data_IF_572061995024
#
_entry.id   IF_572061995024
#
_cell.length_a   1.000
_cell.length_b   1.000
_cell.length_c   1.000
_cell.angle_alpha   90.00
_cell.angle_beta   90.00
_cell.angle_gamma   90.00
#
_symmetry.space_group_name_H-M   'P 1'
#
loop_
_entity.id
_entity.type
_entity.pdbx_description
1 polymer ?
#
# COMPACT_ATOMS: atom_id res chain seq x y z
N UNK A 1 -13.38 -20.76 -45.77
CA UNK A 1 -12.89 -19.44 -45.35
C UNK A 1 -12.86 -19.00 -43.99
N UNK A 2 -13.08 -20.40 -43.34
CA UNK A 2 -12.83 -20.13 -41.83
C UNK A 2 -11.62 -19.95 -41.11
N UNK A 3 -10.42 -20.79 -42.06
CA UNK A 3 -9.07 -20.79 -41.16
C UNK A 3 -8.32 -19.63 -41.50
N UNK A 4 -8.74 -18.58 -41.86
CA UNK A 4 -7.81 -17.27 -41.43
C UNK A 4 -7.87 -16.38 -40.33
N UNK A 5 -9.19 -16.00 -39.77
CA UNK A 5 -9.85 -15.55 -38.63
C UNK A 5 -9.07 -16.29 -37.27
N UNK A 6 -8.83 -17.52 -37.31
CA UNK A 6 -8.59 -17.98 -35.76
C UNK A 6 -6.99 -17.64 -35.70
N UNK A 7 -5.81 -17.52 -37.19
CA UNK A 7 -4.82 -16.78 -36.67
C UNK A 7 -4.83 -15.64 -37.19
N UNK A 8 -5.38 -14.67 -37.10
CA UNK A 8 -5.52 -13.39 -36.76
C UNK A 8 -5.67 -13.14 -35.23
N UNK A 9 -7.00 -13.61 -34.58
CA UNK A 9 -6.76 -13.77 -33.40
C UNK A 9 -5.95 -14.56 -32.11
N UNK A 10 -5.40 -15.49 -33.09
CA UNK A 10 -4.16 -16.13 -31.76
C UNK A 10 -3.09 -15.15 -31.90
N UNK A 11 -2.74 -14.67 -32.98
CA UNK A 11 -1.82 -13.63 -33.07
C UNK A 11 -1.93 -12.33 -32.39
N UNK A 12 -3.08 -11.69 -32.22
CA UNK A 12 -3.72 -10.86 -31.06
C UNK A 12 -3.59 -10.99 -29.70
N UNK A 13 -4.01 -12.42 -29.34
CA UNK A 13 -3.81 -12.32 -28.06
C UNK A 13 -2.45 -13.26 -27.65
N UNK A 14 -1.23 -13.16 -28.66
CA UNK A 14 -0.08 -13.43 -28.23
C UNK A 14 1.01 -12.22 -27.83
N UNK A 15 0.29 -11.45 -28.70
CA UNK A 15 0.98 -10.04 -28.96
C UNK A 15 0.61 -9.14 -27.64
N UNK A 16 -0.82 -9.14 -27.10
CA UNK A 16 -1.09 -9.36 -25.83
C UNK A 16 0.00 -9.41 -24.52
N UNK A 17 -0.33 -10.94 -24.65
CA UNK A 17 0.78 -11.33 -23.60
C UNK A 17 1.96 -11.42 -23.63
N UNK A 18 2.95 -11.09 -25.10
CA UNK A 18 4.16 -10.61 -24.79
C UNK A 18 4.11 -9.47 -24.60
N UNK A 19 3.44 -8.14 -24.48
CA UNK A 19 3.09 -7.13 -24.54
C UNK A 19 3.48 -6.96 -21.99
N UNK A 20 2.58 -8.01 -22.09
CA UNK A 20 2.49 -7.88 -20.45
C UNK A 20 3.40 -8.29 -19.59
N UNK A 21 4.52 -9.34 -20.42
CA UNK A 21 5.45 -9.88 -20.43
C UNK A 21 7.08 -9.21 -19.80
N UNK A 22 6.97 -8.35 -20.30
CA UNK A 22 7.94 -7.00 -20.12
C UNK A 22 8.01 -5.90 -19.75
N UNK A 23 6.96 -5.52 -18.53
CA UNK A 23 6.93 -4.51 -17.69
C UNK A 23 6.70 -5.05 -16.29
N UNK A 24 8.40 -4.75 -16.30
CA UNK A 24 8.90 -5.12 -14.72
C UNK A 24 9.04 -3.68 -14.01
N UNK A 25 8.18 -3.81 -12.84
CA UNK A 25 8.57 -2.52 -11.85
C UNK A 25 9.61 -2.81 -11.21
N UNK A 26 10.09 -1.01 -10.37
CA UNK A 26 11.01 -2.03 -9.52
C UNK A 26 10.92 -1.23 -8.23
N UNK A 27 10.97 -1.72 -7.13
CA UNK A 27 10.87 -0.99 -5.62
C UNK A 27 12.07 -0.83 -5.10
N UNK A 28 12.32 -0.24 -4.81
CA UNK A 28 13.94 0.25 -3.83
C UNK A 28 13.48 0.48 -2.62
N UNK A 29 13.70 0.19 -1.44
CA UNK A 29 13.57 0.78 0.13
C UNK A 29 14.54 1.87 0.32
N UNK A 30 14.20 2.89 0.15
CA UNK A 30 15.20 3.98 0.60
C UNK A 30 15.50 4.36 2.00
N UNK A 31 14.48 4.24 2.87
CA UNK A 31 14.72 4.14 4.41
C UNK A 31 13.99 2.95 4.86
N UNK A 32 14.16 2.50 6.25
CA UNK A 32 13.14 1.84 7.00
C UNK A 32 14.01 1.75 8.16
N UNK A 33 13.03 2.84 9.64
CA UNK A 33 13.17 2.99 10.88
C UNK A 33 12.01 2.91 11.33
N UNK A 34 12.29 2.29 12.82
CA UNK A 34 10.89 1.93 13.60
C UNK A 34 11.37 2.54 15.08
N UNK A 35 10.74 2.70 16.24
CA UNK A 35 11.41 2.74 17.60
C UNK A 35 9.91 2.41 18.17
N UNK A 36 10.03 2.39 19.81
CA UNK A 36 9.19 1.57 20.76
C UNK A 36 9.70 2.44 22.16
N UNK A 37 8.61 3.28 22.98
CA UNK A 37 9.31 3.68 23.70
C UNK A 37 9.11 2.94 25.19
N UNK A 38 9.56 3.21 25.96
CA UNK A 38 9.47 2.81 27.37
C UNK A 38 9.60 3.38 28.36
N UNK A 39 8.80 4.12 28.66
CA UNK A 39 8.43 5.30 29.38
C UNK A 39 8.71 5.28 31.33
N UNK A 40 8.39 4.17 31.52
CA UNK A 40 9.37 3.31 32.77
C UNK A 40 11.01 3.44 33.07
N UNK A 41 11.36 3.16 31.73
CA UNK A 41 13.13 3.11 31.70
C UNK A 41 13.44 4.22 31.03
N UNK A 42 12.47 5.37 30.58
CA UNK A 42 12.55 6.38 29.76
C UNK A 42 13.62 5.85 28.81
N UNK A 43 13.42 4.86 27.97
CA UNK A 43 14.39 4.14 27.09
C UNK A 43 13.92 4.16 25.55
N UNK A 44 14.49 4.16 24.48
CA UNK A 44 13.79 4.05 23.27
C UNK A 44 14.49 2.81 22.81
N UNK A 45 13.60 1.63 22.17
CA UNK A 45 14.41 0.29 21.48
C UNK A 45 14.20 1.01 20.12
N UNK A 46 14.74 0.90 19.58
CA UNK A 46 15.11 0.94 17.72
C UNK A 46 14.92 -0.55 17.21
N UNK A 47 13.55 -0.35 15.87
CA UNK A 47 13.28 -1.19 15.70
C UNK A 47 12.58 -1.27 14.19
N UNK A 48 12.78 -2.19 13.07
CA UNK A 48 12.41 -2.05 11.22
C UNK A 48 11.59 -2.70 11.37
N UNK A 49 11.35 -2.19 10.23
CA UNK A 49 9.64 -3.02 9.74
C UNK A 49 10.11 -4.45 8.71
N UNK A 50 9.76 -5.38 8.93
CA UNK A 50 9.79 -6.29 7.85
C UNK A 50 8.85 -5.51 6.19
N UNK A 51 9.76 -5.14 5.23
CA UNK A 51 8.77 -4.61 3.76
C UNK A 51 9.24 -6.16 3.24
N UNK A 52 7.90 -6.77 2.72
CA UNK A 52 7.62 -7.30 1.35
C UNK A 52 7.14 -6.80 0.19
N UNK A 53 8.11 -6.51 -0.65
CA UNK A 53 7.62 -6.09 -2.03
C UNK A 53 7.26 -7.30 -3.52
N UNK A 54 6.66 -6.91 -4.08
CA UNK A 54 6.01 -7.53 -5.06
C UNK A 54 6.02 -6.61 -6.51
N UNK A 55 6.51 -7.16 -7.59
CA UNK A 55 7.01 -6.73 -8.67
C UNK A 55 6.03 -6.74 -10.32
N UNK A 56 5.15 -8.02 -9.94
CA UNK A 56 4.38 -8.53 -10.90
C UNK A 56 3.41 -9.19 -10.37
N UNK A 57 1.92 -8.98 -11.02
CA UNK A 57 1.78 -8.21 -11.88
C UNK A 57 2.10 -6.65 -11.90
N UNK A 58 1.46 -6.42 -10.46
CA UNK A 58 1.39 -5.17 -10.14
C UNK A 58 2.54 -4.50 -9.17
N UNK A 59 2.92 -3.60 -8.87
CA UNK A 59 3.87 -3.11 -7.48
C UNK A 59 2.43 -3.18 -6.55
N UNK A 60 3.52 -3.51 -5.60
CA UNK A 60 2.40 -3.84 -4.28
C UNK A 60 3.62 -3.91 -3.14
N UNK A 61 3.61 -3.28 -2.20
CA UNK A 61 4.60 -3.40 -0.66
C UNK A 61 3.72 -3.51 0.17
N UNK A 62 3.94 -4.41 1.21
CA UNK A 62 3.42 -4.60 2.45
C UNK A 62 4.34 -4.23 3.73
N UNK A 63 4.10 -3.66 4.39
CA UNK A 63 4.73 -3.38 5.54
C UNK A 63 4.39 -3.84 6.79
N UNK A 64 5.35 -4.67 7.45
CA UNK A 64 4.89 -5.51 8.71
C UNK A 64 5.66 -4.44 9.70
N UNK A 65 5.32 -4.00 10.79
CA UNK A 65 6.03 -3.00 11.45
C UNK A 65 6.14 -4.42 12.65
N UNK A 66 7.64 -4.11 13.14
CA UNK A 66 8.16 -4.92 14.11
C UNK A 66 8.83 -4.36 15.10
N UNK A 67 8.64 -4.94 16.51
CA UNK A 67 8.53 -4.61 17.65
C UNK A 67 9.47 -5.46 18.04
N UNK A 68 10.51 -6.41 18.25
CA UNK A 68 11.02 -7.57 19.12
C UNK A 68 9.96 -8.54 18.00
N UNK A 69 9.62 -9.56 19.44
CA UNK A 69 8.81 -10.67 19.35
C UNK A 69 7.62 -10.25 19.86
N UNK A 70 6.45 -9.68 19.19
CA UNK A 70 5.65 -10.36 18.35
C UNK A 70 6.12 -9.62 17.01
N UNK A 71 5.35 -9.91 15.99
CA UNK A 71 5.29 -9.23 14.47
C UNK A 71 4.16 -8.28 14.42
N UNK A 72 4.78 -7.25 14.95
CA UNK A 72 3.50 -6.15 14.95
C UNK A 72 3.95 -4.68 15.84
N UNK A 73 4.00 -3.45 15.84
CA UNK A 73 4.44 -2.70 16.82
C UNK A 73 2.97 -2.52 17.95
N UNK A 74 3.81 -2.33 18.69
CA UNK A 74 2.45 -3.17 20.17
C UNK A 74 3.33 -1.71 21.16
N UNK A 75 1.72 -1.39 22.04
CA UNK A 75 1.70 -0.46 23.11
C UNK A 75 0.98 -1.00 24.26
N UNK A 76 0.90 -1.15 25.15
CA UNK A 76 0.22 -1.31 26.37
C UNK A 76 0.54 -2.79 26.52
N UNK A 77 -1.04 -3.59 26.73
CA UNK A 77 -0.88 -5.72 27.02
C UNK A 77 -0.21 -6.06 27.55
N UNK A 78 0.38 -5.47 28.38
CA UNK A 78 1.16 -5.79 29.64
C UNK A 78 2.76 -5.49 29.41
N UNK A 79 2.89 -4.90 27.90
CA UNK A 79 4.10 -4.40 27.48
C UNK A 79 4.70 -2.81 28.02
N UNK A 80 6.21 -3.03 28.39
CA UNK A 80 6.28 -1.62 28.93
C UNK A 80 6.36 -0.58 27.92
N UNK A 81 5.62 -0.49 26.80
CA UNK A 81 5.96 0.63 25.75
C UNK A 81 4.26 1.23 26.31
N UNK A 82 4.73 2.60 26.09
CA UNK A 82 3.09 3.33 25.45
C UNK A 82 3.14 3.64 24.28
N UNK A 83 4.28 4.12 23.19
CA UNK A 83 4.38 4.34 21.96
C UNK A 83 5.58 3.59 20.93
N UNK A 84 4.60 3.30 19.61
CA UNK A 84 5.47 2.80 19.08
C UNK A 84 5.42 3.72 17.86
N UNK A 85 6.23 3.28 16.62
CA UNK A 85 6.54 4.26 15.20
C UNK A 85 7.33 3.09 14.24
N UNK A 86 6.96 3.02 13.55
CA UNK A 86 7.42 2.45 12.22
C UNK A 86 7.31 3.62 10.76
N UNK A 87 8.44 3.92 10.28
CA UNK A 87 8.86 4.69 8.95
C UNK A 87 9.20 3.61 7.67
N UNK A 88 8.77 3.89 6.99
CA UNK A 88 9.23 3.21 5.53
C UNK A 88 9.06 4.46 4.48
N UNK A 89 10.59 4.49 3.77
CA UNK A 89 10.58 5.63 2.63
C UNK A 89 11.14 4.46 1.64
N UNK A 90 10.42 4.52 0.31
CA UNK A 90 10.39 3.49 -0.75
C UNK A 90 10.34 4.42 -2.30
N UNK A 91 10.85 3.99 -3.06
CA UNK A 91 10.38 4.22 -4.28
C UNK A 91 9.99 3.13 -5.61
N UNK A 92 8.97 3.67 -6.05
CA UNK A 92 8.45 2.87 -7.02
C UNK A 92 8.55 3.49 -8.46
N UNK A 93 9.16 2.61 -9.41
CA UNK A 93 9.47 2.83 -10.64
C UNK A 93 8.77 2.03 -11.85
N UNK A 94 8.71 2.23 -12.70
CA UNK A 94 7.72 1.27 -13.70
C UNK A 94 7.19 1.69 -15.30
N UNK A 95 7.10 1.30 -15.99
CA UNK A 95 6.98 1.38 -17.69
C UNK A 95 5.72 2.10 -17.77
N UNK A 96 4.75 2.08 -16.91
CA UNK A 96 3.17 2.98 -16.88
C UNK A 96 3.01 3.41 -15.92
N UNK A 97 2.18 5.00 -16.10
CA UNK A 97 1.66 5.73 -14.82
C UNK A 97 1.07 4.71 -14.31
N UNK A 98 1.09 5.07 -12.88
CA UNK A 98 -0.04 4.95 -11.51
C UNK A 98 -1.14 5.64 -11.53
N UNK A 99 -2.17 5.60 -11.79
CA UNK A 99 -3.43 6.87 -10.88
C UNK A 99 -3.77 6.58 -9.59
N UNK A 100 -3.38 5.29 -9.48
CA UNK A 100 -4.14 5.18 -7.98
C UNK A 100 -3.10 4.07 -6.78
N UNK A 101 -3.53 3.81 -5.51
CA UNK A 101 -3.14 3.05 -4.93
C UNK A 101 -4.42 2.21 -3.84
N UNK A 102 -4.73 1.10 -3.81
CA UNK A 102 -5.48 -0.17 -3.10
C UNK A 102 -4.85 -0.25 -1.47
N UNK A 103 -4.99 0.41 -0.53
CA UNK A 103 -4.60 0.60 0.91
C UNK A 103 -5.57 0.12 1.62
N UNK A 104 -4.66 -1.44 2.34
CA UNK A 104 -5.58 -1.84 3.32
C UNK A 104 -4.63 -1.77 4.97
N UNK A 105 -5.18 -1.19 6.01
CA UNK A 105 -4.52 -1.10 7.09
C UNK A 105 -5.02 -2.18 8.26
N UNK A 106 -4.21 -3.00 9.05
CA UNK A 106 -4.45 -3.96 10.04
C UNK A 106 -3.83 -3.68 11.26
N UNK A 107 -5.12 -3.64 11.96
CA UNK A 107 -4.62 -3.44 13.80
C UNK A 107 -5.78 -3.64 14.46
N UNK A 108 -5.39 -3.83 15.85
CA UNK A 108 -6.34 -3.66 17.37
C UNK A 108 -5.99 -2.48 18.15
N UNK A 109 -7.22 -1.79 18.38
CA UNK A 109 -7.20 -0.68 19.43
C UNK A 109 -7.67 -1.16 20.57
N UNK A 110 -7.80 -1.20 21.87
CA UNK A 110 -8.41 -1.12 22.89
C UNK A 110 -8.82 0.13 24.34
N UNK A 111 -9.69 0.55 24.62
CA UNK A 111 -9.56 1.23 26.07
C UNK A 111 -8.53 2.74 25.07
N UNK A 112 -7.64 3.05 26.27
CA UNK A 112 -7.27 4.66 25.84
C UNK A 112 -5.79 4.75 24.83
N UNK A 113 -6.33 3.90 23.91
CA UNK A 113 -5.10 3.60 22.55
C UNK A 113 -5.69 4.21 21.49
N UNK A 114 -4.64 4.33 20.49
CA UNK A 114 -4.73 4.52 18.94
C UNK A 114 -3.73 3.94 18.01
N UNK A 115 -4.18 3.70 17.06
CA UNK A 115 -3.75 3.29 15.42
C UNK A 115 -3.47 4.05 14.60
N UNK A 116 -2.34 4.50 13.79
CA UNK A 116 -2.44 5.37 13.36
C UNK A 116 -1.53 5.02 11.85
N UNK A 117 -1.98 4.92 10.43
CA UNK A 117 -1.53 4.99 9.03
C UNK A 117 -1.74 5.88 8.94
N UNK A 118 -0.33 6.50 8.04
CA UNK A 118 -0.08 7.78 7.31
C UNK A 118 0.32 7.52 5.60
N UNK A 119 0.15 7.76 5.07
CA UNK A 119 1.08 7.28 3.31
C UNK A 119 0.55 9.07 2.79
N UNK A 120 2.46 9.56 2.37
CA UNK A 120 2.50 10.40 1.28
C UNK A 120 3.29 9.76 0.71
N UNK A 121 2.85 10.30 -1.33
CA UNK A 121 3.35 9.93 -2.40
C UNK A 121 3.78 11.31 -3.08
N UNK A 122 4.92 11.29 -3.43
CA UNK A 122 5.72 12.36 -3.80
C UNK A 122 5.81 11.93 -5.47
N UNK A 123 5.36 12.64 -6.40
CA UNK A 123 6.48 12.38 -8.00
C UNK A 123 7.65 13.13 -7.91
N UNK A 124 8.38 12.03 -8.66
CA UNK A 124 10.15 12.34 -8.58
C UNK A 124 10.04 13.37 -9.44
N UNK A 125 9.41 13.73 -10.58
CA UNK A 125 10.12 14.16 -12.07
C UNK A 125 9.72 15.82 -11.40
N UNK A 126 8.38 15.63 -10.46
CA UNK A 126 7.74 17.42 -10.07
C UNK A 126 8.14 17.54 -8.53
N UNK A 127 8.66 16.64 -8.33
CA UNK A 127 8.72 16.56 -7.01
C UNK A 127 7.02 16.98 -6.29
N UNK A 128 6.36 17.23 -5.81
CA UNK A 128 4.50 17.57 -5.84
C UNK A 128 4.01 16.25 -4.95
N UNK A 129 3.65 16.55 -4.07
CA UNK A 129 2.76 15.07 -3.24
C UNK A 129 1.35 15.09 -4.41
N UNK A 130 1.03 13.67 -4.43
CA UNK A 130 0.35 13.03 -5.55
C UNK A 130 -0.81 12.46 -5.00
N UNK A 131 -0.39 12.40 -3.57
CA UNK A 131 -1.44 11.19 -2.34
C UNK A 131 -1.03 11.80 -0.85
N UNK A 132 -1.96 12.14 -0.36
CA UNK A 132 -2.18 12.31 1.59
C UNK A 132 -2.97 11.49 2.01
N UNK A 133 -2.50 10.18 2.86
CA UNK A 133 -3.54 9.75 3.55
C UNK A 133 -3.33 9.06 4.98
N UNK A 134 -4.13 9.72 5.82
CA UNK A 134 -4.45 9.38 6.98
C UNK A 134 -5.11 8.65 7.92
N UNK A 135 -5.08 7.61 8.08
CA UNK A 135 -6.91 6.80 9.34
C UNK A 135 -5.84 6.84 10.56
N UNK A 136 -6.66 6.93 11.40
CA UNK A 136 -6.55 6.70 12.53
C UNK A 136 -7.84 5.94 13.47
N UNK A 137 -7.41 5.17 14.03
CA UNK A 137 -8.17 4.44 14.97
C UNK A 137 -7.96 4.58 16.24
N UNK A 138 -9.24 4.63 17.23
CA UNK A 138 -9.25 5.28 18.54
C UNK A 138 -9.67 3.98 19.18
N UNK A 139 -9.73 3.56 20.44
CA UNK A 139 -10.36 2.70 21.63
C UNK A 139 -11.46 3.52 22.20
N UNK A 140 -12.50 2.37 22.73
CA UNK A 140 -13.79 2.98 23.70
C UNK A 140 -13.15 3.97 24.81
N UNK A 141 -12.07 4.33 24.90
CA UNK A 141 -11.47 5.20 25.95
C UNK A 141 -11.28 6.58 25.45
N UNK A 142 -11.33 6.60 24.11
CA UNK A 142 -11.15 7.73 22.99
C UNK A 142 -12.02 7.72 22.46
N UNK A 143 -13.07 7.97 22.86
CA UNK A 143 -14.56 7.93 22.12
C UNK A 143 -14.72 7.13 20.65
N UNK A 144 -13.61 5.99 20.35
CA UNK A 144 -13.70 5.06 19.68
C UNK A 144 -14.14 4.35 19.84
N UNK A 145 -13.81 2.75 19.33
CA UNK A 145 -14.71 1.21 19.02
C UNK A 145 -13.20 0.59 19.60
N UNK A 146 -13.44 -0.29 20.70
CA UNK A 146 -12.58 -1.51 20.98
C UNK A 146 -12.94 -2.66 19.31
N UNK A 147 -11.30 -3.20 19.53
CA UNK A 147 -11.21 -4.00 18.19
C UNK A 147 -10.33 -4.31 17.03
N UNK A 148 -10.76 -5.05 16.14
CA UNK A 148 -9.76 -4.84 14.66
C UNK A 148 -10.74 -3.89 14.48
N UNK A 149 -8.99 -2.95 13.72
CA UNK A 149 -8.96 -1.92 12.76
C UNK A 149 -8.65 -2.33 11.19
N UNK A 150 -9.52 -2.98 10.66
CA UNK A 150 -9.34 -3.41 9.23
C UNK A 150 -9.73 -2.57 8.30
N UNK A 151 -9.23 -1.73 7.44
CA UNK A 151 -10.06 -0.93 6.64
C UNK A 151 -9.07 -1.33 5.01
N UNK A 152 -10.21 -1.62 3.79
CA UNK A 152 -9.52 -1.31 2.49
C UNK A 152 -10.37 -0.08 1.65
N UNK A 153 -9.50 0.42 1.37
CA UNK A 153 -9.97 1.45 0.58
C UNK A 153 -8.87 1.95 -0.86
N UNK A 154 -9.66 1.95 -1.82
CA UNK A 154 -8.90 3.23 -3.24
C UNK A 154 -8.60 4.59 -2.60
N UNK A 155 -7.43 4.96 -3.28
CA UNK A 155 -7.22 6.31 -3.49
C UNK A 155 -6.65 6.66 -4.89
N UNK A 156 -7.23 7.79 -5.49
CA UNK A 156 -6.50 8.24 -6.61
C UNK A 156 -5.23 9.10 -6.46
N UNK A 157 -4.11 8.91 -7.13
CA UNK A 157 -3.18 10.31 -7.24
C UNK A 157 -4.00 11.69 -7.74
N UNK A 158 -3.28 12.36 -7.12
CA UNK A 158 -3.97 13.65 -8.17
C UNK A 158 -3.35 14.07 -8.82
N UNK A 159 -2.27 13.34 -9.69
CA UNK A 159 -1.19 13.17 -11.23
C UNK A 159 -0.97 11.51 -11.16
N UNK A 160 -1.03 11.07 -12.17
CA UNK A 160 -0.65 9.70 -12.80
C UNK A 160 0.81 10.17 -12.58
N UNK A 161 1.58 8.77 -11.96
CA UNK A 161 3.08 8.99 -12.21
C UNK A 161 3.89 7.45 -12.63
N UNK A 162 4.45 6.88 -13.04
CA UNK A 162 5.89 5.96 -13.23
C UNK A 162 6.68 6.14 -12.50
N UNK A 163 6.84 6.89 -12.08
CA UNK A 163 8.34 7.13 -10.81
C UNK A 163 8.02 8.18 -9.45
N UNK A 164 7.69 7.75 -8.46
CA UNK A 164 7.46 8.10 -6.99
C UNK A 164 8.20 7.42 -6.31
N UNK A 165 8.32 8.25 -5.46
CA UNK A 165 8.42 7.95 -3.55
C UNK A 165 7.34 7.90 -2.92
N UNK A 166 7.24 7.10 -1.78
CA UNK A 166 6.69 6.79 -0.72
C UNK A 166 7.17 7.10 0.10
N UNK A 167 6.33 7.14 1.58
CA UNK A 167 6.61 7.66 2.56
C UNK A 167 5.12 7.03 3.78
N UNK A 168 4.87 5.82 4.81
CA UNK A 168 4.79 4.87 4.95
C UNK A 168 5.16 5.48 6.81
N UNK A 169 3.89 5.87 7.17
CA UNK A 169 4.11 6.16 9.05
C UNK A 169 3.11 5.40 9.64
N UNK A 170 3.37 4.60 10.34
CA UNK A 170 2.81 3.55 11.43
C UNK A 170 3.05 4.14 12.96
N UNK A 171 1.69 4.00 13.53
CA UNK A 171 1.90 4.69 15.02
C UNK A 171 0.91 4.16 15.98
N UNK A 172 1.22 3.84 17.17
CA UNK A 172 0.86 2.82 18.08
C UNK A 172 1.13 3.63 19.59
N UNK A 173 -0.03 3.93 20.19
CA UNK A 173 -0.31 4.74 21.24
C UNK A 173 -1.15 4.19 22.05
N UNK A 174 -0.82 3.55 23.46
CA UNK A 174 -1.53 3.24 24.74
C UNK A 174 -1.25 4.32 26.11
N UNK A 175 -2.00 5.25 26.89
CA UNK A 175 -2.41 6.05 27.55
C UNK A 175 -1.47 5.28 28.67
N UNK A 176 -1.06 3.89 29.11
CA UNK A 176 -0.82 3.20 30.08
C UNK A 176 -0.19 1.91 29.94
N UNK A 177 1.07 1.64 30.51
CA UNK A 177 1.63 0.62 29.97
C UNK A 177 2.86 0.36 31.43
N UNK A 178 2.54 -1.07 32.11
CA UNK A 178 1.52 -2.15 31.39
C UNK A 178 0.55 -2.33 31.85
N UNK A 179 -0.75 -2.50 30.82
CA UNK A 179 -2.38 -2.10 30.94
C UNK A 179 -3.09 -3.35 30.10
N UNK A 180 -3.76 -4.40 30.57
CA UNK A 180 -4.46 -4.78 29.66
C UNK A 180 -5.53 -4.73 29.00
N UNK A 181 -5.88 -3.18 29.84
CA UNK A 181 -6.78 -2.51 29.28
C UNK A 181 -6.83 -1.25 27.88
N UNK A 182 -5.38 -0.89 27.70
CA UNK A 182 -4.98 0.14 27.23
C UNK A 182 -4.05 -0.67 26.09
N UNK A 183 -4.50 -0.63 24.91
CA UNK A 183 -3.68 -1.19 23.98
C UNK A 183 -3.81 -1.42 22.29
N UNK A 184 -2.93 -0.76 21.31
CA UNK A 184 -2.95 -0.99 20.51
C UNK A 184 -1.60 -1.80 19.48
N UNK A 185 -2.39 -2.03 18.64
CA UNK A 185 -0.95 -3.08 18.09
C UNK A 185 -1.41 -2.65 16.24
N UNK A 186 -0.06 -2.60 15.52
CA UNK A 186 -0.29 -2.31 14.07
C UNK A 186 0.13 -3.53 13.40
N UNK A 187 -0.23 -4.18 12.75
CA UNK A 187 -0.02 -6.02 12.18
C UNK A 187 0.28 -5.29 10.87
N UNK A 188 -0.33 -4.80 9.77
CA UNK A 188 0.22 -4.16 8.69
C UNK A 188 -0.51 -3.22 7.41
N UNK A 189 0.20 -2.30 6.89
CA UNK A 189 0.23 -1.80 5.90
C UNK A 189 0.18 -2.32 5.00
N UNK A 190 -0.27 -2.60 4.10
CA UNK A 190 -0.60 -3.12 2.25
C UNK A 190 -0.98 -2.19 1.91
N UNK A 191 -0.31 -2.29 0.41
CA UNK A 191 -0.25 -1.40 -0.69
C UNK A 191 -0.28 -1.63 -2.07
N UNK A 192 -1.48 -2.13 -2.67
CA UNK A 192 -0.95 -2.23 -4.19
C UNK A 192 -1.26 -1.24 -5.47
N UNK A 193 -0.46 -0.85 -6.04
CA UNK A 193 -0.44 0.39 -7.11
C UNK A 193 -0.81 0.13 -8.42
N UNK A 194 -2.16 0.63 -8.67
CA UNK A 194 -2.84 0.74 -9.84
C UNK A 194 -2.08 1.20 -10.91
N UNK A 195 -2.07 0.86 -12.20
CA UNK A 195 -1.68 1.65 -13.25
C UNK A 195 -2.92 2.49 -13.95
N UNK A 196 -2.65 3.21 -14.61
CA UNK A 196 -4.03 3.42 -15.10
C UNK A 196 -4.59 2.04 -16.09
N UNK A 197 -6.28 2.07 -16.01
CA UNK A 197 -6.98 0.93 -16.45
C UNK A 197 -6.68 0.96 -18.07
N UNK A 198 -5.74 -0.93 -18.31
CA UNK A 198 -5.49 -1.06 -19.10
C UNK A 198 -7.23 -1.32 -20.19
N UNK A 199 -8.07 -1.24 -19.36
CA UNK A 199 -9.50 -1.36 -19.83
C UNK A 199 -9.34 0.06 -20.97
N UNK A 200 -9.33 0.88 -20.77
CA UNK A 200 -9.33 1.96 -21.43
C UNK A 200 -8.46 1.88 -22.93
N UNK A 201 -7.21 1.38 -23.19
CA UNK A 201 -6.52 0.50 -24.21
C UNK A 201 -7.57 -0.91 -24.53
N UNK A 202 -7.93 -1.51 -23.60
CA UNK A 202 -8.61 -2.64 -24.60
C UNK A 202 -10.25 -2.40 -25.24
N UNK A 203 -10.31 -1.30 -24.16
CA UNK A 203 -11.64 -0.57 -24.70
C UNK A 203 -11.45 0.15 -26.60
N UNK A 204 -10.39 0.95 -26.16
CA UNK A 204 -10.02 1.40 -27.45
C UNK A 204 -9.28 0.09 -28.64
N UNK A 205 -9.35 -0.46 -27.97
CA UNK A 205 -8.61 -1.78 -29.03
C UNK A 205 -9.89 -2.53 -29.78
N UNK A 206 -10.70 -2.34 -28.97
CA UNK A 206 -11.95 -3.13 -29.42
C UNK A 206 -13.02 -2.15 -30.11
N UNK A 207 -13.19 -0.81 -30.11
CA UNK A 207 -14.08 -0.36 -30.65
C UNK A 207 -13.17 -0.28 -31.82
N UNK A 208 -11.53 -0.21 -32.32
CA UNK A 208 -11.10 0.16 -33.50
C UNK A 208 -11.02 -1.31 -33.94
N UNK A 209 -11.11 -2.34 -33.10
CA UNK A 209 -11.37 -4.05 -33.92
C UNK A 209 -12.99 -3.62 -34.57
N UNK A 210 -14.00 -3.20 -33.71
CA UNK A 210 -15.57 -3.60 -34.42
C UNK A 210 -15.60 -2.27 -35.81
N UNK A 211 -15.12 -0.81 -35.81
CA UNK A 211 -14.74 -0.21 -36.59
C UNK A 211 -14.35 -0.73 -37.79
N UNK A 212 -13.05 -1.52 -37.30
CA UNK A 212 -12.38 -2.24 -38.58
C UNK A 212 -13.64 -3.15 -39.38
N UNK A 213 -13.91 -4.19 -38.95
CA UNK A 213 -14.95 -4.70 -38.91
C UNK A 213 -16.03 -4.33 -39.73
N UNK A 214 -16.76 -3.76 -39.41
CA UNK A 214 -17.80 -2.58 -40.13
C UNK A 214 -17.38 -2.27 -41.35
N UNK A 215 -16.26 -1.46 -41.55
CA UNK A 215 -15.48 -1.11 -42.70
C UNK A 215 -15.03 -2.40 -44.03
N UNK A 216 -15.05 -3.52 -43.69
CA UNK A 216 -15.61 -5.27 -44.27
C UNK A 216 -16.53 -5.02 -44.78
N UNK A 217 -17.59 -5.15 -44.28
CA UNK A 217 -18.82 -5.27 -44.65
C UNK A 217 -19.78 -4.79 -45.77
N UNK A 218 -18.72 -3.59 -46.58
CA UNK A 218 -18.88 -2.45 -47.45
C UNK A 218 -18.19 -3.38 -48.82
#
# INVERSE_FOLDING_TARGET
MQLRYGKLMMSAIAALSVAGAYASWTITIDQNTGSVFNPTTNSTLNTAAVVQTFTNPLPQVIVIPVAGNPVAIAAGDGLPYTFGQSSVTYTVSGPTPITGVLITTNGFVRGNAFVSWTKQVFDLASNTLILDFSAVFYGSGLNGSDGLTINTQFFNFSTPSSNFRVLDIIQVFASQAPSPNDVAFAFSFSQAFVPEPASMLALGVGLAGLVGLRRRKK
#
